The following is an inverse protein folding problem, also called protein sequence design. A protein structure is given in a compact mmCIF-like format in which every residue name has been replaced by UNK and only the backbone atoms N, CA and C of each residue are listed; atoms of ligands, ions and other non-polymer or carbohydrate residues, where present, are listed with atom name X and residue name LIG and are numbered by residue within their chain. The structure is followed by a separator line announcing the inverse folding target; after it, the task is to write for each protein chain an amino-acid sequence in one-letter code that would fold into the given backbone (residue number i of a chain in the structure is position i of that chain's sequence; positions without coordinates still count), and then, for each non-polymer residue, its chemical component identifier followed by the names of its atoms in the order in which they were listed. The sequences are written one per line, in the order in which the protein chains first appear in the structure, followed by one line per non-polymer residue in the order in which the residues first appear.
data_IF_241217493079
#
_entry.id   IF_241217493079
#
_cell.length_a   1.000
_cell.length_b   1.000
_cell.length_c   1.000
_cell.angle_alpha   90.00
_cell.angle_beta   90.00
_cell.angle_gamma   90.00
#
_symmetry.space_group_name_H-M   'P 1'
#
loop_
_entity.id
_entity.type
_entity.pdbx_description
1 polymer ?
#
# COMPACT_ATOMS: atom_id res chain seq x y z
N UNK A 1 5.48 36.99 40.56
CA UNK A 1 5.40 36.64 39.24
C UNK A 1 5.11 35.01 38.94
N UNK A 2 4.08 34.23 38.15
CA UNK A 2 3.95 33.18 38.67
C UNK A 2 4.91 32.01 37.84
N UNK A 3 5.51 31.30 38.55
CA UNK A 3 6.76 30.60 37.90
C UNK A 3 6.51 29.76 36.24
N UNK A 4 7.58 30.65 35.39
CA UNK A 4 7.10 29.70 34.59
C UNK A 4 8.08 28.86 34.15
N UNK A 5 6.71 27.28 34.43
CA UNK A 5 7.41 26.18 33.70
C UNK A 5 9.06 25.94 33.21
N UNK A 6 9.63 25.15 33.67
CA UNK A 6 11.26 24.93 32.95
C UNK A 6 9.83 24.26 31.49
N UNK A 7 11.26 24.47 30.27
CA UNK A 7 10.62 23.81 29.13
C UNK A 7 10.83 22.11 28.89
N UNK A 8 11.65 21.81 29.54
CA UNK A 8 11.62 20.18 30.18
C UNK A 8 10.08 19.86 30.60
N UNK A 9 9.90 20.41 32.05
CA UNK A 9 8.71 21.02 32.65
C UNK A 9 7.36 20.63 31.87
N UNK A 10 7.61 21.38 31.32
CA UNK A 10 6.40 22.01 29.99
C UNK A 10 6.31 20.72 28.99
N UNK A 11 7.56 19.94 28.40
CA UNK A 11 7.44 18.61 27.66
C UNK A 11 6.96 17.41 28.68
N UNK A 12 7.30 17.37 30.08
CA UNK A 12 6.90 16.05 30.38
C UNK A 12 5.48 16.12 30.78
N UNK A 13 4.70 17.90 31.35
CA UNK A 13 3.09 17.84 31.60
C UNK A 13 2.55 17.51 29.96
N UNK A 14 3.05 17.86 29.03
CA UNK A 14 2.28 17.94 27.63
C UNK A 14 2.50 16.40 27.17
N UNK A 15 3.51 15.52 27.51
CA UNK A 15 3.58 13.91 27.71
C UNK A 15 2.85 13.21 28.63
N UNK A 16 2.50 13.54 29.46
CA UNK A 16 1.45 12.88 30.48
C UNK A 16 -0.09 13.12 29.84
N UNK A 17 -0.04 14.52 29.70
CA UNK A 17 -1.75 15.14 28.92
C UNK A 17 -1.81 14.11 27.71
N UNK A 18 -0.77 13.97 26.97
CA UNK A 18 -1.13 13.10 25.53
C UNK A 18 -0.95 11.79 25.77
N UNK A 19 -0.59 11.01 27.14
CA UNK A 19 -0.88 9.79 27.52
C UNK A 19 -2.53 9.33 28.09
N UNK A 20 -2.40 10.14 29.29
CA UNK A 20 -3.79 10.13 29.67
C UNK A 20 -5.15 10.17 28.53
N UNK A 21 -5.04 11.40 27.74
CA UNK A 21 -5.73 11.37 26.51
C UNK A 21 -6.08 10.42 25.48
N UNK A 22 -4.85 9.39 25.53
CA UNK A 22 -4.96 8.28 24.62
C UNK A 22 -5.19 7.29 25.84
N UNK A 23 -5.29 7.32 26.82
CA UNK A 23 -5.83 6.44 27.66
C UNK A 23 -7.22 6.93 27.44
N UNK A 24 -7.56 7.85 27.68
CA UNK A 24 -9.13 8.02 27.40
C UNK A 24 -9.82 7.45 26.16
N UNK A 25 -9.49 7.21 25.00
CA UNK A 25 -9.48 6.68 23.97
C UNK A 25 -9.46 5.39 23.69
N UNK A 26 -10.71 4.39 23.39
CA UNK A 26 -10.75 3.03 22.80
C UNK A 26 -11.16 3.20 21.36
N UNK A 27 -9.89 2.60 21.16
CA UNK A 27 -9.47 2.05 19.54
C UNK A 27 -10.42 0.89 19.62
N UNK A 28 -10.96 1.12 18.60
CA UNK A 28 -11.99 0.37 17.65
C UNK A 28 -11.31 -0.55 16.53
N UNK A 29 -10.96 -2.02 15.98
CA UNK A 29 -10.28 -2.84 15.08
C UNK A 29 -11.53 -2.98 14.17
N UNK A 30 -11.20 -3.05 12.79
CA UNK A 30 -11.81 -3.77 11.85
C UNK A 30 -12.16 -5.45 12.22
N UNK A 31 -12.71 -5.74 11.97
CA UNK A 31 -13.12 -7.63 11.47
C UNK A 31 -11.65 -8.32 11.26
N UNK A 32 -11.72 -7.58 9.69
CA UNK A 32 -10.56 -8.02 9.40
C UNK A 32 -9.06 -8.27 9.54
N UNK A 33 -8.57 -8.06 10.96
CA UNK A 33 -7.93 -7.41 11.38
C UNK A 33 -7.43 -9.18 12.25
N UNK A 34 -8.29 -9.17 13.10
CA UNK A 34 -9.26 -10.57 13.59
C UNK A 34 -8.79 -11.60 12.89
N UNK A 35 -10.04 -11.54 11.82
CA UNK A 35 -9.87 -13.03 10.83
C UNK A 35 -8.45 -13.42 10.13
N UNK A 36 -7.56 -12.18 10.21
CA UNK A 36 -6.11 -12.82 9.71
C UNK A 36 -5.51 -13.12 10.97
N UNK A 37 -5.89 -13.31 12.18
CA UNK A 37 -5.27 -14.40 13.20
C UNK A 37 -6.01 -15.97 13.19
N UNK A 38 -7.10 -15.97 12.24
CA UNK A 38 -8.33 -17.21 12.82
C UNK A 38 -8.97 -16.45 13.59
N UNK A 39 -9.59 -15.48 14.03
CA UNK A 39 -10.21 -15.49 15.09
C UNK A 39 -11.69 -14.19 14.74
N UNK A 40 -12.54 -14.71 15.34
CA UNK A 40 -14.24 -14.26 14.74
C UNK A 40 -14.76 -13.62 15.85
N UNK A 41 -14.11 -12.81 16.30
CA UNK A 41 -14.31 -11.30 17.22
C UNK A 41 -13.80 -9.78 16.90
N UNK A 42 -14.11 -8.91 17.35
CA UNK A 42 -13.76 -7.38 16.97
C UNK A 42 -13.21 -6.99 18.47
N UNK A 43 -12.31 -8.09 19.39
CA UNK A 43 -11.59 -7.83 20.25
C UNK A 43 -12.50 -7.64 21.48
N UNK A 44 -12.07 -6.29 22.28
CA UNK A 44 -12.96 -5.82 23.01
C UNK A 44 -14.71 -4.90 22.30
N UNK A 45 -14.77 -4.61 21.25
CA UNK A 45 -15.28 -4.09 20.12
C UNK A 45 -15.76 -2.81 20.31
N UNK A 46 -17.22 -2.39 21.43
CA UNK A 46 -17.50 -0.86 21.25
C UNK A 46 -17.32 -0.57 22.86
N UNK A 47 -16.68 -1.71 23.74
CA UNK A 47 -16.36 -1.32 25.19
C UNK A 47 -16.53 -0.32 25.56
N UNK A 48 -16.82 0.54 26.44
CA UNK A 48 -16.15 1.91 26.89
C UNK A 48 -16.52 1.86 28.34
N UNK A 49 -15.26 2.33 29.19
CA UNK A 49 -15.17 2.61 30.26
C UNK A 49 -16.32 3.81 30.56
N UNK A 50 -16.41 4.92 32.03
CA UNK A 50 -16.84 5.78 31.92
C UNK A 50 -15.67 6.84 31.64
N UNK A 51 -16.64 7.84 30.91
CA UNK A 51 -15.79 9.14 30.27
C UNK A 51 -14.60 9.13 29.09
N UNK A 52 -14.74 7.59 28.96
CA UNK A 52 -14.10 6.77 27.33
C UNK A 52 -14.85 7.34 26.09
N UNK A 53 -13.72 7.90 25.08
CA UNK A 53 -14.38 7.86 23.65
C UNK A 53 -13.81 7.29 22.74
N UNK A 54 -14.38 6.96 21.68
CA UNK A 54 -14.11 6.48 20.83
C UNK A 54 -12.62 7.35 20.17
N UNK A 55 -11.64 6.82 19.84
CA UNK A 55 -10.79 7.20 18.89
C UNK A 55 -11.54 7.35 17.54
N UNK A 56 -11.35 9.02 16.91
CA UNK A 56 -12.39 9.39 16.20
C UNK A 56 -11.12 10.45 15.30
N UNK A 57 -10.88 10.36 14.25
CA UNK A 57 -9.88 11.13 13.58
C UNK A 57 -8.67 10.84 13.15
N UNK A 58 -7.75 11.92 13.63
CA UNK A 58 -5.73 10.59 13.40
C UNK A 58 -5.54 10.40 14.61
N UNK A 59 -5.09 9.17 14.49
CA UNK A 59 -4.40 8.29 15.77
C UNK A 59 -2.99 9.12 16.11
N UNK A 60 -3.44 9.34 16.69
CA UNK A 60 -1.59 9.93 17.59
C UNK A 60 -0.48 9.16 17.68
N UNK A 61 -0.72 7.77 17.65
CA UNK A 61 -0.05 6.91 17.45
C UNK A 61 1.11 6.84 16.22
N UNK A 62 0.52 7.15 15.47
CA UNK A 62 0.58 7.27 13.83
C UNK A 62 1.49 8.65 13.49
N UNK A 63 2.64 9.27 12.63
CA UNK A 63 3.43 9.63 12.02
C UNK A 63 2.07 11.08 11.69
N UNK A 64 2.27 11.90 11.80
CA UNK A 64 1.32 13.14 11.24
C UNK A 64 1.79 13.14 10.14
N UNK A 65 0.03 13.36 9.23
CA UNK A 65 0.09 13.40 7.70
C UNK A 65 -0.18 15.11 7.68
N UNK A 66 -0.12 15.56 6.31
CA UNK A 66 -0.62 17.30 5.67
C UNK A 66 -1.58 17.08 5.78
N UNK A 67 -2.24 17.99 5.87
CA UNK A 67 -3.61 18.37 5.80
C UNK A 67 -4.39 17.79 4.41
N UNK A 68 -3.83 18.16 2.95
CA UNK A 68 -3.73 17.73 2.10
C UNK A 68 -2.61 16.41 1.37
N UNK A 69 -2.78 15.51 1.86
CA UNK A 69 -1.54 14.60 1.38
C UNK A 69 -1.46 13.68 0.35
N UNK A 70 0.25 13.60 0.11
CA UNK A 70 -0.06 13.11 -1.57
C UNK A 70 0.42 11.68 -1.48
N UNK A 71 1.07 10.97 -2.76
CA UNK A 71 0.95 9.92 -2.95
C UNK A 71 2.71 9.45 -1.75
N UNK A 72 3.58 10.41 -1.97
CA UNK A 72 4.84 10.22 -0.91
C UNK A 72 4.68 10.48 0.25
N UNK A 73 3.67 11.22 0.47
CA UNK A 73 3.54 11.39 2.52
C UNK A 73 2.94 9.91 2.99
N UNK A 74 1.86 9.09 1.58
CA UNK A 74 1.95 8.14 2.22
C UNK A 74 3.06 6.53 2.53
N UNK A 75 3.49 6.89 1.55
CA UNK A 75 5.25 5.89 1.36
C UNK A 75 6.00 6.02 2.88
N UNK A 76 6.09 7.61 2.81
CA UNK A 76 6.58 7.92 4.12
C UNK A 76 6.09 7.46 5.56
N UNK A 77 4.29 7.96 6.12
CA UNK A 77 4.17 7.84 7.31
C UNK A 77 3.14 6.75 7.30
N UNK A 78 2.57 6.25 6.56
CA UNK A 78 1.25 5.04 6.42
C UNK A 78 2.12 3.16 5.23
N UNK A 79 2.69 3.64 4.85
CA UNK A 79 3.21 2.25 4.23
C UNK A 79 4.47 1.80 4.92
N UNK A 80 4.37 0.31 4.91
CA UNK A 80 5.36 -0.37 5.89
C UNK A 80 7.03 -0.06 4.90
N UNK A 81 7.88 0.44 6.12
CA UNK A 81 9.02 0.99 5.92
C UNK A 81 9.92 -0.01 5.81
N UNK A 82 9.89 -0.72 6.51
CA UNK A 82 10.73 -2.24 6.82
C UNK A 82 10.75 -3.01 4.96
N UNK A 83 12.48 -3.46 4.67
CA UNK A 83 12.35 -4.46 4.13
C UNK A 83 11.52 -5.56 4.23
N UNK A 84 10.74 -6.34 3.19
CA UNK A 84 11.14 -6.20 2.24
C UNK A 84 10.27 -4.93 0.84
N UNK A 85 9.30 -4.43 1.77
CA UNK A 85 8.10 -4.07 0.96
C UNK A 85 8.17 -2.84 0.51
N UNK A 86 8.70 -1.70 0.82
CA UNK A 86 8.76 -0.26 0.79
C UNK A 86 10.18 -0.52 -0.56
N UNK A 87 11.21 -1.32 -0.51
CA UNK A 87 12.53 -1.41 -0.85
C UNK A 87 12.14 -2.11 -1.94
N UNK A 88 11.01 -3.40 -1.93
CA UNK A 88 10.84 -3.59 -3.39
C UNK A 88 10.17 -3.39 -4.42
N UNK A 89 8.97 -2.28 -4.31
CA UNK A 89 8.55 -1.53 -4.98
C UNK A 89 9.64 -0.12 -5.57
N UNK A 90 10.35 0.12 -4.74
CA UNK A 90 11.01 1.00 -5.60
C UNK A 90 12.14 0.45 -6.17
N UNK A 91 12.79 -0.91 -5.94
CA UNK A 91 14.10 -1.50 -7.22
C UNK A 91 13.20 -1.73 -7.85
N UNK A 92 11.87 -2.92 -8.30
CA UNK A 92 11.03 -3.19 -9.37
C UNK A 92 10.84 -1.75 -10.30
N UNK A 93 10.57 -0.07 -9.65
CA UNK A 93 10.48 0.62 -10.64
C UNK A 93 12.01 1.44 -11.05
N UNK A 94 13.03 1.20 -10.31
CA UNK A 94 14.42 1.13 -10.43
C UNK A 94 15.02 0.12 -11.92
N UNK A 95 14.38 -0.96 -11.41
CA UNK A 95 14.99 -1.82 -12.57
C UNK A 95 14.21 -1.35 -14.24
N UNK A 96 13.04 -1.23 -13.76
CA UNK A 96 12.14 -0.95 -14.98
C UNK A 96 12.49 0.09 -15.82
N UNK A 97 13.11 1.36 -14.93
CA UNK A 97 13.96 2.65 -15.81
C UNK A 97 15.44 1.65 -16.19
N UNK A 98 15.95 1.23 -15.43
CA UNK A 98 17.00 0.82 -16.30
C UNK A 98 16.87 -0.29 -17.45
N UNK A 99 15.55 -0.68 -17.69
CA UNK A 99 15.03 -1.49 -18.58
C UNK A 99 14.32 -0.78 -19.69
N UNK A 100 14.59 0.56 -19.78
CA UNK A 100 14.18 1.74 -20.85
C UNK A 100 12.72 1.40 -21.31
N UNK A 101 11.67 0.68 -19.86
CA UNK A 101 10.26 0.87 -20.39
C UNK A 101 9.53 1.98 -20.47
N UNK A 102 8.52 2.40 -21.21
CA UNK A 102 7.78 3.78 -20.67
C UNK A 102 7.57 4.64 -19.28
N UNK A 103 7.18 5.34 -19.24
CA UNK A 103 7.73 5.80 -17.49
C UNK A 103 6.29 5.97 -17.20
N UNK A 104 4.75 6.07 -17.57
CA UNK A 104 3.63 5.47 -16.69
C UNK A 104 3.79 3.87 -16.47
N UNK A 105 4.60 3.02 -16.96
CA UNK A 105 5.13 1.75 -17.36
C UNK A 105 6.01 1.58 -15.81
N UNK A 106 7.05 2.07 -15.46
CA UNK A 106 7.82 2.78 -14.54
C UNK A 106 7.62 2.92 -13.02
N UNK A 107 5.51 3.93 -13.36
CA UNK A 107 5.10 4.18 -11.90
C UNK A 107 4.09 2.73 -11.83
N UNK A 108 3.80 2.16 -12.74
CA UNK A 108 3.22 0.74 -12.77
C UNK A 108 4.09 -0.07 -12.22
N UNK A 109 5.74 -0.34 -12.17
CA UNK A 109 6.03 -0.94 -11.28
C UNK A 109 6.65 -0.25 -9.88
N UNK A 110 5.87 0.81 -9.79
CA UNK A 110 6.31 1.49 -8.07
C UNK A 110 5.31 1.17 -7.65
N UNK A 111 4.12 0.48 -8.17
CA UNK A 111 2.98 0.68 -7.09
C UNK A 111 2.14 -0.52 -7.47
N UNK A 112 2.58 -1.36 -8.31
CA UNK A 112 2.14 -3.04 -8.56
C UNK A 112 2.01 -3.73 -7.05
N UNK A 113 2.52 -3.57 -5.95
CA UNK A 113 1.91 -4.53 -4.84
C UNK A 113 1.62 -2.99 -3.57
N UNK A 114 1.40 -2.04 -4.26
CA UNK A 114 0.94 -0.86 -3.07
C UNK A 114 0.04 -1.28 -2.11
N UNK A 115 -0.99 -2.56 -2.47
CA UNK A 115 -1.72 -2.84 -1.30
C UNK A 115 -0.92 -3.66 -0.75
N UNK A 116 -0.15 -4.74 -0.78
CA UNK A 116 0.51 -5.59 0.03
C UNK A 116 1.44 -4.37 0.93
N UNK A 117 1.95 -3.49 0.79
CA UNK A 117 2.74 -2.17 1.18
C UNK A 117 2.03 -1.83 2.29
N UNK A 118 0.80 -1.73 2.35
CA UNK A 118 -0.25 -0.50 2.86
C UNK A 118 -1.25 -0.42 2.56
N UNK A 119 -2.13 -1.68 2.47
CA UNK A 119 -3.57 -1.98 2.99
C UNK A 119 -4.02 -3.34 3.08
N UNK A 120 -4.33 -3.98 1.79
CA UNK A 120 -4.70 -5.38 2.25
C UNK A 120 -4.18 -6.48 1.08
N UNK A 121 -3.10 -7.40 1.38
CA UNK A 121 -2.58 -8.58 0.80
C UNK A 121 -3.04 -9.18 -0.31
N UNK A 122 -4.54 -9.76 0.49
CA UNK A 122 -5.07 -11.13 -0.37
C UNK A 122 -6.26 -9.73 -1.44
N UNK A 123 -5.79 -10.92 -2.76
CA UNK A 123 -6.13 -10.06 -4.15
C UNK A 123 -5.33 -8.42 -3.76
N UNK A 124 -4.45 -8.62 -3.87
CA UNK A 124 -3.45 -7.09 -3.84
C UNK A 124 -3.05 -6.27 -5.00
N UNK A 125 -3.41 -7.30 -6.65
CA UNK A 125 -3.73 -6.78 -7.35
C UNK A 125 -4.53 -5.89 -7.84
N UNK A 126 -6.11 -6.53 -7.15
CA UNK A 126 -7.35 -5.56 -7.30
C UNK A 126 -7.27 -4.96 -6.24
N UNK A 127 -7.23 -4.30 -5.13
CA UNK A 127 -7.16 -3.76 -4.25
C UNK A 127 -6.41 -1.90 -4.71
N UNK A 128 -4.93 -3.10 -5.03
CA UNK A 128 -4.09 -1.84 -5.75
C UNK A 128 -4.45 -0.82 -6.68
N UNK A 129 -4.70 -1.75 -7.71
CA UNK A 129 -5.18 -1.46 -9.12
C UNK A 129 -6.29 -0.01 -8.42
N UNK A 130 -7.55 -0.58 -7.53
CA UNK A 130 -8.77 0.12 -7.78
C UNK A 130 -8.02 1.36 -6.64
N UNK A 131 -7.45 1.43 -5.81
CA UNK A 131 -6.71 2.53 -5.02
C UNK A 131 -6.53 3.41 -5.72
N UNK A 132 -5.61 3.33 -6.79
CA UNK A 132 -5.21 4.28 -7.51
C UNK A 132 -5.78 4.30 -9.24
N UNK A 133 -6.68 3.82 -9.26
CA UNK A 133 -7.58 3.92 -10.93
C UNK A 133 -7.74 5.22 -11.08
N UNK A 134 -8.38 6.28 -9.97
CA UNK A 134 -8.72 7.36 -10.61
C UNK A 134 -7.54 8.58 -10.35
N UNK A 135 -6.34 7.90 -10.40
CA UNK A 135 -4.91 8.77 -10.82
C UNK A 135 -4.14 8.51 -11.36
N UNK A 136 -4.38 7.39 -12.29
CA UNK A 136 -3.26 7.16 -13.51
C UNK A 136 -4.08 6.94 -14.64
N UNK A 137 -3.20 6.08 -15.68
CA UNK A 137 -3.65 5.69 -17.25
C UNK A 137 -3.92 4.36 -16.62
N UNK A 138 -5.31 4.33 -17.10
CA UNK A 138 -6.20 3.08 -17.89
C UNK A 138 -5.61 2.04 -17.55
N UNK A 139 -4.29 1.86 -18.85
CA UNK A 139 -3.23 0.97 -19.03
C UNK A 139 -2.33 0.37 -17.27
N UNK A 140 -2.05 1.18 -16.55
CA UNK A 140 -1.08 1.63 -15.96
C UNK A 140 -2.24 0.56 -15.20
N UNK A 141 -3.49 1.20 -14.46
CA UNK A 141 -4.13 0.52 -13.30
C UNK A 141 -4.99 -1.04 -13.44
N UNK A 142 -5.03 -1.79 -15.41
CA UNK A 142 -4.99 -2.44 -15.53
C UNK A 142 -3.68 -3.56 -15.55
N UNK A 143 -2.69 -2.99 -16.01
CA UNK A 143 -1.50 -3.35 -15.83
C UNK A 143 -1.05 -4.29 -14.10
N UNK A 144 -1.46 -3.22 -13.56
CA UNK A 144 -1.38 -3.73 -11.69
C UNK A 144 -2.23 -4.17 -11.20
N UNK A 145 -3.82 -4.20 -11.84
CA UNK A 145 -4.62 -5.54 -11.55
C UNK A 145 -4.27 -6.97 -11.91
N UNK A 146 -3.89 -7.14 -12.85
CA UNK A 146 -3.36 -8.17 -14.17
C UNK A 146 -2.19 -9.24 -13.94
N UNK A 147 -1.09 -7.90 -13.59
CA UNK A 147 0.43 -8.44 -12.77
C UNK A 147 -0.03 -9.39 -11.84
N UNK A 148 -0.93 -9.96 -10.64
CA UNK A 148 -1.67 -10.99 -10.00
C UNK A 148 -1.80 -11.82 -10.62
N UNK A 149 -2.67 -12.45 -11.66
CA UNK A 149 -2.71 -13.43 -12.12
C UNK A 149 -1.64 -13.73 -12.96
N UNK A 150 -0.98 -13.11 -13.73
CA UNK A 150 0.16 -13.38 -15.02
C UNK A 150 1.43 -13.76 -14.02
N UNK A 151 1.54 -13.29 -12.62
CA UNK A 151 3.01 -13.89 -12.21
C UNK A 151 3.08 -15.34 -12.24
N UNK A 152 1.82 -15.84 -11.87
CA UNK A 152 2.03 -17.47 -11.87
C UNK A 152 1.83 -18.34 -13.02
N UNK A 153 2.13 -18.08 -14.40
CA UNK A 153 2.62 -18.29 -15.84
C UNK A 153 3.77 -17.44 -16.24
N UNK A 154 4.25 -19.02 -16.71
CA UNK A 154 5.68 -18.63 -17.66
C UNK A 154 4.93 -18.28 -19.23
N UNK A 155 6.21 -16.96 -19.41
CA UNK A 155 5.98 -16.37 -21.04
C UNK A 155 7.86 -15.98 -21.04
N UNK A 156 8.13 -17.35 -21.43
CA UNK A 156 9.81 -17.51 -22.07
C UNK A 156 9.85 -16.30 -23.46
N UNK A 157 9.15 -15.96 -24.01
CA UNK A 157 9.41 -15.37 -25.24
C UNK A 157 9.25 -13.44 -24.87
N UNK A 158 8.93 -13.41 -23.61
CA UNK A 158 9.07 -11.90 -22.69
C UNK A 158 9.99 -12.37 -21.72
N UNK A 159 10.88 -13.17 -21.47
CA UNK A 159 11.80 -13.58 -20.75
C UNK A 159 11.41 -13.84 -19.35
N UNK A 160 10.10 -14.52 -18.95
CA UNK A 160 9.51 -14.31 -17.73
C UNK A 160 9.72 -15.94 -17.73
N UNK A 161 10.62 -16.66 -17.49
CA UNK A 161 10.20 -18.36 -16.98
C UNK A 161 9.55 -17.96 -15.60
N UNK A 162 8.71 -19.42 -15.78
CA UNK A 162 8.22 -19.46 -14.36
C UNK A 162 9.00 -19.63 -12.75
N UNK A 163 8.65 -18.46 -11.96
CA UNK A 163 9.82 -18.18 -11.00
C UNK A 163 9.91 -19.43 -9.77
N UNK A 164 11.61 -19.71 -9.90
CA UNK A 164 11.77 -20.72 -9.24
C UNK A 164 11.45 -21.21 -7.90
N UNK A 165 11.42 -19.70 -7.12
CA UNK A 165 10.86 -19.11 -6.03
C UNK A 165 9.63 -19.45 -5.69
N UNK A 166 8.69 -19.51 -6.77
CA UNK A 166 7.02 -19.80 -6.61
C UNK A 166 6.79 -21.41 -6.19
N UNK A 167 7.57 -22.37 -6.45
CA UNK A 167 8.04 -23.96 -6.67
C UNK A 167 8.12 -24.26 -4.97
N UNK A 168 9.02 -23.38 -4.40
CA UNK A 168 9.82 -23.73 -3.33
C UNK A 168 8.65 -22.84 -2.42
N UNK A 169 8.12 -21.64 -2.50
CA UNK A 169 7.24 -20.66 -1.33
C UNK A 169 5.56 -21.67 -1.33
N UNK A 170 5.24 -22.20 -2.14
CA UNK A 170 4.02 -22.83 -2.80
C UNK A 170 3.70 -24.64 -2.52
N UNK A 171 4.58 -24.91 -3.07
CA UNK A 171 5.37 -26.36 -3.05
C UNK A 171 4.69 -26.79 -4.83
N UNK A 172 5.74 -27.78 -5.18
CA UNK A 172 5.49 -28.45 -6.24
C UNK A 172 4.34 -28.75 -7.13
N UNK A 173 3.51 -29.02 -5.91
CA UNK A 173 1.82 -29.55 -6.76
C UNK A 173 0.85 -28.27 -6.11
N UNK A 174 1.42 -27.09 -5.94
CA UNK A 174 0.45 -26.11 -5.70
C UNK A 174 -0.12 -25.79 -7.53
N UNK A 175 -1.63 -25.69 -7.49
CA UNK A 175 -2.22 -25.65 -8.81
C UNK A 175 -2.91 -23.91 -8.63
N UNK A 176 -3.05 -22.95 -9.42
CA UNK A 176 -3.52 -21.39 -9.17
C UNK A 176 -5.18 -22.05 -8.90
N UNK A 177 -5.76 -21.37 -8.36
CA UNK A 177 -7.51 -21.35 -8.01
C UNK A 177 -7.96 -20.93 -9.90
N UNK A 178 -9.28 -21.96 -10.06
CA UNK A 178 -9.69 -22.26 -11.20
C UNK A 178 -9.72 -20.44 -11.96
N UNK A 179 -10.04 -19.25 -11.04
CA UNK A 179 -10.60 -17.83 -11.20
C UNK A 179 -9.03 -17.15 -11.86
N UNK A 180 -7.83 -17.88 -11.24
CA UNK A 180 -7.24 -16.95 -11.69
C UNK A 180 -6.46 -17.59 -12.94
N UNK A 181 -6.82 -19.12 -12.98
CA UNK A 181 -6.75 -19.79 -14.79
C UNK A 181 -7.65 -18.39 -15.66
N UNK A 182 -8.61 -18.63 -15.29
CA UNK A 182 -9.65 -17.78 -15.91
C UNK A 182 -9.10 -16.47 -16.80
N UNK A 183 -8.72 -15.68 -15.28
CA UNK A 183 -8.28 -13.91 -15.46
C UNK A 183 -7.12 -14.37 -16.33
N UNK A 184 -5.64 -14.99 -15.88
CA UNK A 184 -5.00 -15.25 -17.29
C UNK A 184 -5.21 -15.34 -18.61
N UNK A 185 -6.37 -16.38 -18.93
CA UNK A 185 -6.61 -16.30 -19.94
C UNK A 185 -7.50 -15.41 -20.73
N UNK A 186 -8.20 -14.65 -20.14
CA UNK A 186 -8.54 -13.50 -20.92
C UNK A 186 -7.39 -11.93 -20.66
N UNK A 187 -6.47 -12.08 -19.96
CA UNK A 187 -5.43 -10.80 -19.56
C UNK A 187 -4.61 -11.10 -21.29
N UNK A 188 -4.73 -12.85 -21.27
CA UNK A 188 -3.57 -12.88 -23.05
C UNK A 188 -4.26 -12.34 -24.06
N UNK A 189 -5.38 -12.24 -24.30
CA UNK A 189 -6.19 -11.87 -25.14
C UNK A 189 -6.19 -10.51 -25.15
N UNK A 190 -5.77 -9.74 -23.91
CA UNK A 190 -6.22 -8.34 -24.15
C UNK A 190 -5.35 -7.35 -24.51
N UNK A 191 -5.27 -5.94 -25.14
CA UNK A 191 -4.40 -5.46 -25.84
C UNK A 191 -2.96 -4.57 -24.74
N UNK A 192 -3.47 -4.79 -23.77
CA UNK A 192 -2.28 -4.49 -22.11
C UNK A 192 -1.44 -5.54 -22.07
N UNK A 193 -1.31 -6.89 -22.25
CA UNK A 193 -0.90 -8.35 -21.67
C UNK A 193 0.77 -7.91 -21.52
N UNK A 194 1.29 -7.24 -22.80
CA UNK A 194 2.49 -7.07 -22.87
C UNK A 194 3.04 -5.94 -21.48
N UNK A 195 2.20 -4.93 -21.12
CA UNK A 195 2.42 -4.21 -19.75
C UNK A 195 2.13 -5.02 -18.40
N UNK A 196 1.13 -5.63 -18.31
CA UNK A 196 0.93 -6.60 -17.43
C UNK A 196 2.45 -7.13 -17.00
N UNK A 197 2.57 -7.96 -17.97
CA UNK A 197 3.70 -9.05 -18.17
C UNK A 197 4.94 -8.35 -17.96
N UNK A 198 5.45 -6.86 -18.50
CA UNK A 198 6.38 -6.01 -18.26
C UNK A 198 6.81 -5.71 -16.41
N UNK A 199 5.40 -6.06 -15.63
CA UNK A 199 4.93 -5.60 -14.47
C UNK A 199 5.93 -6.89 -13.82
N UNK A 200 5.27 -8.32 -14.06
CA UNK A 200 6.37 -9.62 -13.83
C UNK A 200 7.51 -9.43 -14.26
N UNK A 201 8.07 -8.91 -14.98
CA UNK A 201 9.50 -8.97 -15.20
C UNK A 201 10.43 -8.64 -14.16
N UNK A 202 9.76 -6.97 -14.06
CA UNK A 202 10.53 -6.52 -13.13
C UNK A 202 10.12 -6.52 -11.44
N UNK A 203 9.19 -6.75 -11.32
CA UNK A 203 8.87 -7.62 -9.96
C UNK A 203 9.92 -8.10 -9.60
N UNK A 204 10.00 -9.42 -10.36
CA UNK A 204 10.77 -11.04 -9.88
C UNK A 204 12.03 -10.89 -9.47
N UNK A 205 12.82 -9.59 -10.38
CA UNK A 205 14.22 -9.64 -9.74
C UNK A 205 13.95 -8.14 -8.50
N UNK A 206 13.65 -7.83 -8.08
CA UNK A 206 13.63 -6.83 -6.93
C UNK A 206 13.30 -6.93 -5.59
N UNK A 207 14.78 -7.91 -4.90
CA UNK A 207 14.63 -8.58 -3.69
C UNK A 207 15.79 -8.43 -3.40
N UNK A 208 16.56 -7.60 -3.51
CA UNK A 208 18.15 -7.63 -3.32
C UNK A 208 18.48 -6.49 -1.82
N UNK A 209 19.19 -7.49 -1.18
CA UNK A 209 18.67 -7.28 0.24
C UNK A 209 20.08 -6.14 0.99
N UNK A 210 20.48 -5.65 -0.39
CA UNK A 210 21.94 -4.61 -0.08
C UNK A 210 21.80 -3.21 -0.90
N UNK A 211 20.67 -3.22 -1.75
CA UNK A 211 20.55 -2.17 -3.07
C UNK A 211 19.39 -1.65 -1.88
N UNK A 212 19.64 -0.48 -1.84
CA UNK A 212 18.30 0.34 -1.15
C UNK A 212 18.97 1.81 -2.05
N UNK A 213 17.24 1.95 -2.46
CA UNK A 213 16.73 3.18 -3.55
C UNK A 213 15.72 4.39 -2.82
N UNK A 214 16.14 5.19 -3.16
CA UNK A 214 15.49 6.36 -2.16
C UNK A 214 14.00 6.83 -2.95
N UNK A 215 12.80 7.32 -2.81
CA UNK A 215 11.57 7.45 -3.26
C UNK A 215 11.61 8.62 -4.09
N UNK A 216 12.80 9.85 -3.73
CA UNK A 216 13.36 11.22 -4.39
C UNK A 216 13.64 10.77 -6.18
N UNK A 217 14.39 9.19 -6.31
CA UNK A 217 14.01 9.18 -7.51
C UNK A 217 13.41 8.87 -8.67
N UNK A 218 12.33 8.58 -7.75
CA UNK A 218 10.76 8.49 -8.75
C UNK A 218 9.97 9.98 -8.56
N UNK A 219 10.40 10.87 -8.07
CA UNK A 219 9.51 12.46 -7.97
C UNK A 219 8.86 12.78 -8.94
N UNK A 220 9.63 12.84 -10.32
CA UNK A 220 9.58 13.30 -11.43
C UNK A 220 8.45 12.15 -12.39
N UNK A 221 8.73 11.10 -11.85
CA UNK A 221 7.56 9.73 -12.76
C UNK A 221 6.14 10.11 -11.95
N UNK A 222 6.22 10.23 -10.44
CA UNK A 222 5.33 10.43 -9.35
C UNK A 222 4.39 12.11 -10.20
N UNK A 223 5.28 12.75 -10.15
CA UNK A 223 4.93 13.91 -10.45
C UNK A 223 4.07 13.99 -11.81
N UNK A 224 4.50 13.83 -13.30
CA UNK A 224 3.93 13.14 -14.16
C UNK A 224 2.81 12.49 -14.76
N UNK A 225 2.69 11.19 -14.38
CA UNK A 225 2.14 9.72 -14.45
C UNK A 225 1.05 9.49 -13.00
N UNK A 226 1.01 10.49 -12.15
CA UNK A 226 -0.22 10.56 -10.69
C UNK A 226 -0.83 11.70 -10.67
N UNK A 227 -1.87 11.75 -11.03
CA UNK A 227 -2.77 12.84 -11.08
C UNK A 227 -3.21 13.05 -9.29
N UNK A 228 -2.68 13.55 -8.52
CA UNK A 228 -2.17 14.51 -7.37
C UNK A 228 -3.96 15.21 -7.23
N UNK A 229 -4.79 14.59 -6.25
CA UNK A 229 -5.76 15.42 -6.03
C UNK A 229 -5.27 16.67 -5.50
N UNK A 230 -5.70 18.30 -5.78
CA UNK A 230 -5.39 19.05 -4.92
C UNK A 230 -5.53 19.28 -3.17
N UNK A 231 -6.71 18.88 -3.10
CA UNK A 231 -7.28 18.53 -1.61
C UNK A 231 -6.81 17.44 -0.96
N UNK A 232 -5.57 16.90 -1.78
CA UNK A 232 -4.97 15.51 -0.96
C UNK A 232 -5.88 14.00 -0.87
N UNK A 233 -4.97 12.85 -1.25
CA UNK A 233 -5.52 11.73 -1.61
C UNK A 233 -6.49 11.55 -0.42
N UNK A 234 -7.46 11.50 -0.38
CA UNK A 234 -8.85 10.60 0.48
C UNK A 234 -10.15 12.02 1.10
N UNK A 235 -8.98 12.89 0.32
CA UNK A 235 -9.89 14.41 0.79
C UNK A 235 -10.91 14.61 -0.08
N UNK A 236 -10.70 14.19 -1.47
CA UNK A 236 -11.45 14.06 -2.43
C UNK A 236 -12.28 13.38 -2.92
N UNK A 237 -13.28 13.52 -3.65
CA UNK A 237 -14.50 12.36 -4.17
C UNK A 237 -14.97 11.84 -5.32
N UNK A 238 -13.40 11.11 -5.45
CA UNK A 238 -13.28 9.65 -6.59
C UNK A 238 -13.49 8.50 -5.44
N UNK A 239 -13.83 7.21 -6.60
CA UNK A 239 -14.59 6.16 -5.89
C UNK A 239 -13.37 5.27 -5.08
N UNK A 240 -12.02 5.58 -4.84
CA UNK A 240 -10.96 5.41 -4.28
C UNK A 240 -10.86 6.34 -2.86
N UNK A 241 -11.20 7.80 -3.11
CA UNK A 241 -10.81 8.48 -1.59
C UNK A 241 -11.42 7.80 -0.32
N UNK A 242 -12.06 7.16 -0.08
CA UNK A 242 -12.28 6.17 1.08
C UNK A 242 -11.12 4.94 1.41
N UNK A 243 -10.67 4.45 0.42
CA UNK A 243 -9.78 3.57 0.61
C UNK A 243 -8.09 4.17 1.08
N UNK A 244 -7.96 5.59 0.90
CA UNK A 244 -7.02 6.02 1.22
C UNK A 244 -7.05 6.85 2.43
N UNK A 245 -8.44 7.07 2.68
CA UNK A 245 -8.78 7.81 4.67
C UNK A 245 -8.48 6.34 5.51
N UNK A 246 -8.92 5.59 5.06
CA UNK A 246 -8.72 4.11 5.54
C UNK A 246 -7.46 3.73 6.27
N UNK A 247 -6.59 3.85 4.83
CA UNK A 247 -5.08 3.83 4.88
C UNK A 247 -4.60 5.25 6.09
N UNK A 248 -5.14 6.64 6.40
CA UNK A 248 -4.71 7.33 6.67
C UNK A 248 -4.93 7.11 8.63
N UNK A 249 -6.08 6.74 8.71
CA UNK A 249 -6.70 6.84 9.66
C UNK A 249 -7.87 5.04 9.90
N UNK A 250 -6.90 3.85 10.28
CA UNK A 250 -7.51 2.92 10.36
C UNK A 250 -8.34 2.29 11.32
N UNK A 251 -8.12 3.06 12.74
CA UNK A 251 -8.99 2.89 13.55
C UNK A 251 -10.62 3.82 14.18
N UNK A 252 -10.51 4.49 13.28
CA UNK A 252 -11.83 5.86 13.36
C UNK A 252 -13.25 5.23 12.44
N UNK A 253 -14.12 5.69 13.61
CA UNK A 253 -15.21 4.80 13.55
C UNK A 253 -16.27 5.64 12.59
N UNK A 254 -15.81 5.69 11.40
CA UNK A 254 -17.28 6.38 10.31
C UNK A 254 -17.88 5.32 9.48
#
# INVERSE_FOLDING_TARGET
MPDQLSMEEQADTLERQQLEELGNRVVGKSLFYFLSDGEQTLGDGFKQGPGQTLLMGEDPRLPAMPDAPTLADFFKFRFARAWPYQQHLLQSANLAQKNGIPEKMVLGCLLHDIAVAGFIRSDHGYWGAQMIEPYVDEEVSWAIRMHQCMRFFADEAAGYPYPKMYTKMFGEDYQVAPYIAAEYERARNHKWYMSGRMICVNDLYAFDDKLVIELDQFTDVIGRHFKQPAEGLGNDNTPASHIWRTIRRPCNAL
#
